data_IF_513155444754
#
_entry.id   IF_513155444754
#
_cell.length_a   1.000
_cell.length_b   1.000
_cell.length_c   1.000
_cell.angle_alpha   90.00
_cell.angle_beta   90.00
_cell.angle_gamma   90.00
#
_symmetry.space_group_name_H-M   'P 1'
#
loop_
_entity.id
_entity.type
_entity.pdbx_description
1 polymer ?
#
# COMPACT_ATOMS: atom_id res chain seq x y z
N UNK A 1 10.25 3.29 5.67
CA UNK A 1 9.37 4.30 6.43
C UNK A 1 8.09 3.36 6.61
N UNK A 2 7.64 3.74 7.85
CA UNK A 2 6.38 2.72 8.13
C UNK A 2 5.31 3.72 9.04
N UNK A 3 4.06 2.87 7.86
CA UNK A 3 2.54 3.35 7.86
C UNK A 3 1.90 2.87 9.08
N UNK A 4 1.24 3.29 9.21
CA UNK A 4 -0.10 3.30 10.64
C UNK A 4 -1.45 3.36 9.74
N UNK A 5 -2.19 2.74 9.92
CA UNK A 5 -3.74 2.86 9.23
C UNK A 5 -3.86 3.21 10.45
N UNK A 6 -4.97 4.04 10.27
CA UNK A 6 -6.80 4.14 11.23
C UNK A 6 -7.31 2.91 11.48
N UNK A 7 -7.61 2.17 12.42
CA UNK A 7 -8.41 1.33 12.62
C UNK A 7 -10.22 1.95 12.29
N UNK A 8 -10.87 0.37 12.14
CA UNK A 8 -12.34 1.06 11.83
C UNK A 8 -12.61 1.80 10.94
N UNK A 9 -12.05 1.67 9.84
CA UNK A 9 -12.28 2.45 8.76
C UNK A 9 -12.77 1.15 7.52
N UNK A 10 -13.85 1.76 6.68
CA UNK A 10 -14.12 0.70 6.17
C UNK A 10 -14.71 1.15 4.43
N UNK A 11 -14.63 0.61 3.25
CA UNK A 11 -15.05 1.53 2.24
C UNK A 11 -16.46 1.35 2.14
N UNK A 12 -17.16 2.06 1.29
CA UNK A 12 -18.22 2.27 0.79
C UNK A 12 -19.42 0.98 1.00
N UNK A 13 -18.89 0.12 0.59
CA UNK A 13 -19.71 -1.41 0.68
C UNK A 13 -19.55 -2.14 1.97
N UNK A 14 -18.45 -1.76 2.73
CA UNK A 14 -19.07 -2.66 4.29
C UNK A 14 -17.83 -3.31 4.52
N UNK A 15 -16.62 -3.20 3.80
CA UNK A 15 -15.71 -4.06 3.63
C UNK A 15 -14.27 -3.01 4.42
N UNK A 16 -14.11 -3.77 5.47
CA UNK A 16 -12.97 -2.72 6.20
C UNK A 16 -11.69 -2.93 5.34
N UNK A 17 -10.90 -1.64 5.15
CA UNK A 17 -9.94 -1.16 4.83
C UNK A 17 -8.54 -1.63 5.57
N UNK A 18 -8.13 -2.58 5.13
CA UNK A 18 -6.50 -2.83 6.09
C UNK A 18 -5.17 -2.83 5.09
N UNK A 19 -4.10 -3.33 5.93
CA UNK A 19 -3.06 -3.31 5.21
C UNK A 19 -2.72 -3.56 4.10
N UNK A 20 -3.53 -5.02 3.60
CA UNK A 20 -3.93 -5.30 2.21
C UNK A 20 -4.32 -4.89 1.29
N UNK A 21 -5.28 -3.77 1.39
CA UNK A 21 -5.77 -2.73 0.20
C UNK A 21 -4.75 -1.79 -0.14
N UNK A 22 -3.93 -1.45 1.26
CA UNK A 22 -2.56 -0.41 0.82
C UNK A 22 -1.53 -0.91 -0.13
N UNK A 23 -1.33 -2.28 0.58
CA UNK A 23 -0.15 -2.79 -0.47
C UNK A 23 -0.81 -3.51 -2.06
N UNK A 24 -1.46 -3.75 -1.97
CA UNK A 24 -2.42 -3.77 -3.48
C UNK A 24 -2.25 -3.54 -4.19
N UNK A 25 -2.61 -1.68 -3.95
CA UNK A 25 -2.87 -0.59 -4.28
C UNK A 25 -1.18 -0.31 -4.64
N UNK A 26 -0.14 -0.36 -4.03
CA UNK A 26 1.14 0.09 -4.87
C UNK A 26 1.61 -0.78 -5.46
N UNK A 27 1.13 -1.95 -5.35
CA UNK A 27 1.59 -3.13 -6.25
C UNK A 27 0.87 -2.96 -7.83
N UNK A 28 -0.32 -2.63 -7.66
CA UNK A 28 -1.23 -2.58 -8.85
C UNK A 28 -0.50 -1.35 -9.66
N UNK A 29 -0.67 -0.19 -8.95
CA UNK A 29 0.69 1.13 -9.56
C UNK A 29 1.71 1.19 -9.93
N UNK A 30 2.88 -0.13 -9.65
CA UNK A 30 3.73 -0.25 -9.98
C UNK A 30 3.49 -1.40 -11.45
N UNK A 31 2.75 -2.18 -11.55
CA UNK A 31 3.03 -3.08 -12.50
C UNK A 31 2.01 -2.67 -13.63
N UNK A 32 1.42 -1.53 -13.49
CA UNK A 32 0.62 -1.13 -14.71
C UNK A 32 1.34 0.28 -15.32
N UNK A 33 2.45 0.43 -16.11
CA UNK A 33 3.12 1.28 -17.27
C UNK A 33 2.07 2.18 -17.40
N UNK A 34 2.36 3.51 -17.31
CA UNK A 34 1.88 5.00 -17.46
C UNK A 34 1.16 5.36 -16.41
N UNK A 35 0.22 5.03 -15.80
CA UNK A 35 0.00 4.94 -14.40
C UNK A 35 0.29 6.14 -13.87
N UNK A 36 0.09 7.22 -12.88
CA UNK A 36 -0.09 9.00 -12.52
C UNK A 36 1.25 8.00 -11.21
N UNK A 37 1.66 7.06 -10.55
CA UNK A 37 2.31 6.63 -9.50
C UNK A 37 3.38 6.24 -9.72
N UNK A 38 3.33 5.06 -11.18
CA UNK A 38 4.27 3.98 -11.27
C UNK A 38 5.71 4.69 -10.97
N UNK A 39 5.99 5.27 -11.64
CA UNK A 39 7.43 6.31 -11.51
C UNK A 39 8.19 6.38 -10.34
N UNK A 40 6.92 6.76 -9.37
CA UNK A 40 7.28 7.38 -7.64
C UNK A 40 7.86 5.70 -6.76
N UNK A 41 6.90 4.52 -7.27
CA UNK A 41 6.66 3.46 -6.57
C UNK A 41 7.69 3.01 -7.20
N UNK A 42 7.76 2.85 -8.37
CA UNK A 42 9.18 1.71 -9.18
C UNK A 42 10.12 2.21 -9.15
N UNK A 43 10.53 3.31 -8.72
CA UNK A 43 11.97 3.67 -8.41
C UNK A 43 12.24 3.82 -6.87
N UNK A 44 11.44 4.15 -5.76
CA UNK A 44 11.59 4.27 -4.70
C UNK A 44 11.07 3.03 -3.71
N UNK A 45 10.12 2.54 -3.90
CA UNK A 45 9.55 1.08 -3.21
C UNK A 45 10.43 -0.21 -3.66
N UNK A 46 11.22 -0.45 -2.63
CA UNK A 46 11.88 -1.89 -3.01
C UNK A 46 10.80 -2.92 -2.21
N UNK A 47 10.61 -3.00 -1.12
CA UNK A 47 9.64 -4.45 -0.88
C UNK A 47 8.69 -3.38 0.55
N UNK A 48 7.60 -4.13 1.24
CA UNK A 48 6.65 -4.27 1.62
C UNK A 48 6.31 -5.36 2.30
N UNK A 49 6.56 -4.72 3.98
CA UNK A 49 5.89 -6.10 4.31
C UNK A 49 4.74 -5.62 5.28
N UNK A 50 3.97 -6.56 6.24
CA UNK A 50 2.85 -6.31 6.56
C UNK A 50 2.80 -6.98 7.75
N UNK A 51 3.30 -6.47 9.07
CA UNK A 51 3.03 -6.96 10.23
C UNK A 51 2.19 -7.33 10.74
N UNK A 52 0.90 -6.51 10.89
CA UNK A 52 -0.37 -6.71 10.97
C UNK A 52 -1.40 -5.76 10.14
N UNK A 53 -2.81 -6.21 10.28
CA UNK A 53 -3.51 -5.58 9.90
C UNK A 53 -4.07 -4.30 9.23
N UNK A 54 -2.45 -3.48 10.27
CA UNK A 54 -2.74 -1.60 10.14
C UNK A 54 -1.72 -1.18 10.16
N UNK A 55 -0.78 -1.95 9.74
CA UNK A 55 0.61 -1.60 9.48
C UNK A 55 1.12 -1.99 7.78
N UNK A 56 2.17 -0.64 7.56
CA UNK A 56 2.51 -1.05 6.40
C UNK A 56 4.20 -0.94 6.51
N UNK A 57 5.13 -1.60 6.20
CA UNK A 57 6.95 -0.70 6.85
C UNK A 57 7.10 -1.16 4.93
N UNK A 58 7.57 0.04 4.40
CA UNK A 58 8.20 0.17 3.10
C UNK A 58 9.52 0.11 3.97
N UNK A 59 10.13 -1.07 2.74
CA UNK A 59 11.69 -1.03 2.52
C UNK A 59 12.17 0.30 1.36
N UNK A 60 12.38 1.26 1.12
CA UNK A 60 12.97 2.44 0.32
C UNK A 60 14.48 1.98 -0.25
N UNK A 61 14.82 2.38 -1.51
CA UNK A 61 16.09 2.21 -2.22
C UNK A 61 16.90 3.75 -1.48
#
# INVERSE_FOLDING_TARGET
MTVKLREGIYWSDGVEFTADDLIYTVQVQKDNPGWGYTGQFGRYVESMEKPDDYTVVFNLN
#
